data_IF_485217107856
#
_entry.id   IF_485217107856
#
_cell.length_a   1.000
_cell.length_b   1.000
_cell.length_c   1.000
_cell.angle_alpha   90.00
_cell.angle_beta   90.00
_cell.angle_gamma   90.00
#
_symmetry.space_group_name_H-M   'P 1'
#
loop_
_entity.id
_entity.type
_entity.pdbx_description
1 polymer ?
#
# COMPACT_ATOMS: atom_id res chain seq x y z
N UNK A 1 9.65 19.54 2.76
CA UNK A 1 10.58 18.45 2.72
C UNK A 1 10.64 17.25 2.21
N UNK A 2 11.21 16.39 0.86
CA UNK A 2 10.79 15.41 0.59
C UNK A 2 10.92 14.13 2.24
N UNK A 3 11.88 14.46 2.51
CA UNK A 3 11.99 13.56 3.90
C UNK A 3 11.35 13.34 5.21
N UNK A 4 10.23 14.23 4.80
CA UNK A 4 9.54 14.49 5.65
C UNK A 4 8.00 13.23 5.19
N UNK A 5 8.25 13.04 4.09
CA UNK A 5 7.12 12.41 3.35
C UNK A 5 7.47 11.14 3.38
N UNK A 6 8.93 10.44 3.49
CA UNK A 6 9.14 9.62 3.57
C UNK A 6 8.72 8.83 4.89
N UNK A 7 9.34 10.10 5.93
CA UNK A 7 9.36 9.27 7.47
C UNK A 7 7.73 9.33 7.46
N UNK A 8 6.81 9.77 6.66
CA UNK A 8 5.11 9.85 7.08
C UNK A 8 4.75 8.71 6.65
N UNK A 9 5.29 8.07 5.49
CA UNK A 9 4.89 7.12 4.99
C UNK A 9 5.77 5.80 5.12
N UNK A 10 6.69 5.55 5.91
CA UNK A 10 7.32 4.52 6.84
C UNK A 10 6.21 4.57 7.75
N UNK A 11 6.26 5.48 8.45
CA UNK A 11 5.30 5.28 10.35
C UNK A 11 3.82 4.57 9.51
N UNK A 12 3.62 5.17 8.70
CA UNK A 12 2.13 4.20 8.08
C UNK A 12 2.31 3.09 8.49
N UNK A 13 3.50 2.62 7.82
CA UNK A 13 3.81 1.17 7.21
C UNK A 13 4.31 0.18 8.69
N UNK A 14 4.68 1.32 9.85
CA UNK A 14 5.82 0.56 10.90
C UNK A 14 4.87 -0.54 11.35
N UNK A 15 3.30 -0.10 11.92
CA UNK A 15 2.82 -0.83 12.91
C UNK A 15 2.27 -2.28 12.01
N UNK A 16 2.89 -2.64 10.91
CA UNK A 16 2.52 -3.76 10.03
C UNK A 16 3.55 -4.81 9.62
N UNK A 17 4.52 -4.06 10.32
CA UNK A 17 5.93 -4.82 10.07
C UNK A 17 6.01 -5.87 10.92
N UNK A 18 5.95 -7.11 9.76
CA UNK A 18 6.13 -8.07 10.32
C UNK A 18 4.92 -8.81 10.53
N UNK A 19 4.02 -8.09 10.31
CA UNK A 19 2.37 -8.61 11.12
C UNK A 19 1.20 -9.60 10.24
N UNK A 20 1.32 -10.55 10.44
CA UNK A 20 0.34 -11.61 9.68
C UNK A 20 -0.93 -10.33 9.49
N UNK A 21 -1.12 -9.92 8.36
CA UNK A 21 -2.35 -9.01 7.97
C UNK A 21 -3.59 -9.49 8.26
N UNK A 22 -3.74 -10.77 7.71
CA UNK A 22 -5.53 -11.45 7.94
C UNK A 22 -5.24 -12.02 9.52
N UNK A 23 -4.82 -11.24 10.47
CA UNK A 23 -5.06 -11.54 12.13
C UNK A 23 -5.51 -10.05 12.56
N UNK A 24 -5.20 -8.83 11.33
CA UNK A 24 -5.74 -7.74 11.69
C UNK A 24 -6.86 -7.14 11.83
N UNK A 25 -7.74 -6.99 12.62
CA UNK A 25 -8.94 -6.38 13.12
C UNK A 25 -9.39 -4.95 11.98
N UNK A 26 -9.63 -5.57 10.84
CA UNK A 26 -9.64 -4.08 10.22
C UNK A 26 -11.05 -3.00 10.55
N UNK A 27 -11.87 -3.27 11.61
CA UNK A 27 -12.58 -2.45 11.90
C UNK A 27 -12.55 -1.94 13.59
N UNK A 28 -11.42 -2.22 13.74
CA UNK A 28 -10.86 -1.77 15.41
C UNK A 28 -10.68 -0.18 15.33
N UNK A 29 -10.99 0.55 16.10
CA UNK A 29 -10.86 1.96 16.39
C UNK A 29 -9.22 2.25 16.34
N UNK A 30 -8.36 1.04 16.48
CA UNK A 30 -6.64 1.74 16.11
C UNK A 30 -6.38 2.03 14.71
N UNK A 31 -7.52 1.16 14.26
CA UNK A 31 -7.22 0.77 12.14
C UNK A 31 -7.84 2.35 11.83
N UNK A 32 -8.82 2.59 12.46
CA UNK A 32 -9.30 3.87 12.23
C UNK A 32 -8.87 5.30 12.58
N UNK A 33 -8.11 4.98 13.64
CA UNK A 33 -7.47 6.61 13.88
C UNK A 33 -6.23 6.42 13.38
N UNK A 34 -5.32 5.48 12.95
CA UNK A 34 -4.62 5.22 12.34
C UNK A 34 -4.89 5.73 10.17
N UNK A 35 -6.14 5.52 9.89
CA UNK A 35 -6.18 5.68 8.96
C UNK A 35 -6.59 7.55 8.80
N UNK A 36 -7.31 8.18 9.88
CA UNK A 36 -7.10 9.43 10.20
C UNK A 36 -5.97 9.80 10.00
N UNK A 37 -5.01 9.55 10.63
CA UNK A 37 -3.70 10.01 10.84
C UNK A 37 -3.04 10.00 9.40
N UNK A 38 -2.81 9.39 8.81
CA UNK A 38 -1.83 8.92 7.54
C UNK A 38 -2.79 9.45 5.83
N UNK A 39 -4.26 9.00 6.50
CA UNK A 39 -4.72 9.13 4.92
C UNK A 39 -5.98 10.55 4.47
N UNK A 40 -5.42 11.11 3.72
CA UNK A 40 -6.59 11.78 3.07
C UNK A 40 -8.01 11.26 2.97
N UNK A 41 -8.77 12.35 4.10
CA UNK A 41 -10.12 11.97 3.94
C UNK A 41 -10.93 11.64 1.85
N UNK A 42 -10.19 12.22 1.14
CA UNK A 42 -9.80 11.91 -0.40
C UNK A 42 -9.03 11.28 -1.35
N UNK A 43 -8.22 10.46 -0.12
CA UNK A 43 -7.65 9.46 -0.75
C UNK A 43 -8.01 8.73 -1.52
N UNK A 44 -6.95 8.06 -2.82
CA UNK A 44 -7.35 7.18 -4.07
C UNK A 44 -6.06 6.19 -4.13
N UNK A 45 -7.21 5.02 -3.83
CA UNK A 45 -5.62 3.86 -4.16
C UNK A 45 -6.28 3.24 -5.39
N UNK A 46 -5.50 2.95 -6.53
CA UNK A 46 -5.71 2.11 -8.09
C UNK A 46 -4.60 1.19 -8.01
N UNK A 47 -5.62 -0.27 -7.93
CA UNK A 47 -5.08 -1.09 -7.79
C UNK A 47 -5.35 -1.71 -9.83
N UNK A 48 -3.65 -1.36 -10.25
CA UNK A 48 -4.13 -1.96 -11.75
C UNK A 48 -3.47 -3.32 -12.28
N UNK A 49 -2.82 -4.02 -11.04
CA UNK A 49 -2.58 -5.31 -11.62
C UNK A 49 -3.69 -6.13 -11.80
N UNK A 50 -5.13 -6.12 -11.46
CA UNK A 50 -5.70 -7.09 -11.11
C UNK A 50 -6.35 -7.41 -12.39
N UNK A 51 -6.35 -7.17 -13.00
CA UNK A 51 -6.88 -7.28 -14.58
C UNK A 51 -7.20 -6.26 -15.69
N UNK A 52 -7.40 -6.27 -16.72
CA UNK A 52 -8.52 -5.26 -17.11
C UNK A 52 -8.59 -3.87 -16.80
N UNK A 53 -9.22 -4.28 -16.22
CA UNK A 53 -9.74 -3.23 -15.45
C UNK A 53 -9.03 -2.57 -13.87
N UNK A 54 -8.86 -1.45 -13.90
CA UNK A 54 -8.03 -1.00 -12.58
C UNK A 54 -9.35 -0.88 -11.42
N UNK A 55 -9.04 -1.48 -10.04
CA UNK A 55 -9.84 -1.41 -9.10
C UNK A 55 -9.02 0.12 -8.39
N UNK A 56 -10.47 0.97 -8.27
CA UNK A 56 -10.29 2.18 -7.58
C UNK A 56 -10.90 2.24 -6.64
N UNK A 57 -10.44 2.55 -4.92
CA UNK A 57 -10.91 2.39 -3.63
C UNK A 57 -10.61 3.90 -3.82
N UNK A 58 -12.08 4.64 -2.93
CA UNK A 58 -11.72 6.20 -2.65
C UNK A 58 -12.08 5.97 -1.23
N UNK A 59 -11.43 7.57 -0.35
CA UNK A 59 -11.93 7.49 1.02
C UNK A 59 -11.06 7.20 2.01
N UNK A 60 -11.22 7.24 3.17
CA UNK A 60 -10.54 6.20 4.51
C UNK A 60 -10.95 5.09 4.34
N UNK A 61 -12.61 4.47 4.03
CA UNK A 61 -13.39 3.76 4.01
C UNK A 61 -12.63 2.55 3.34
N UNK A 62 -12.51 3.48 1.49
CA UNK A 62 -11.66 2.93 0.61
C UNK A 62 -10.78 2.00 1.27
N UNK A 63 -9.84 2.64 1.82
CA UNK A 63 -8.31 1.92 1.93
C UNK A 63 -8.57 0.95 2.73
N UNK A 64 -9.70 0.92 3.74
CA UNK A 64 -9.70 -0.38 4.97
C UNK A 64 -10.15 -1.63 3.87
N UNK A 65 -11.17 -1.06 3.15
CA UNK A 65 -11.78 -2.35 2.25
C UNK A 65 -10.88 -2.48 1.84
N UNK A 66 -10.11 -2.16 0.74
CA UNK A 66 -9.12 -2.70 -0.33
C UNK A 66 -7.77 -4.02 0.82
N UNK A 67 -7.76 -3.50 1.78
CA UNK A 67 -7.07 -4.22 2.33
C UNK A 67 -7.42 -5.43 2.87
N UNK A 68 -8.66 -4.90 3.48
CA UNK A 68 -9.60 -6.24 3.91
C UNK A 68 -10.26 -7.17 2.59
N UNK A 69 -10.28 -6.68 1.20
CA UNK A 69 -10.42 -7.78 0.43
C UNK A 69 -9.30 -8.48 -0.23
N UNK A 70 -7.98 -7.41 0.35
CA UNK A 70 -6.81 -8.11 -0.60
C UNK A 70 -6.44 -9.05 0.44
N UNK A 71 -6.44 -9.32 1.54
CA UNK A 71 -5.62 -10.27 2.65
C UNK A 71 -7.31 -11.53 2.65
N UNK A 72 -8.31 -10.99 2.13
CA UNK A 72 -9.62 -12.28 2.30
C UNK A 72 -9.43 -13.56 1.92
N UNK A 73 -8.70 -13.41 0.58
CA UNK A 73 -8.43 -15.07 0.34
C UNK A 73 -6.98 -15.81 1.08
N UNK A 74 -6.67 -15.29 1.31
CA UNK A 74 -5.52 -16.08 2.28
C UNK A 74 -5.68 -16.44 3.75
N UNK A 75 -4.91 -17.16 4.34
CA UNK A 75 -4.53 -17.59 6.10
C UNK A 75 -3.96 -17.10 6.53
N UNK A 76 -2.76 -16.42 5.68
CA UNK A 76 -1.53 -15.90 6.40
C UNK A 76 -1.32 -14.49 5.44
N UNK A 77 -0.64 -13.61 5.76
CA UNK A 77 -0.13 -12.57 4.51
C UNK A 77 1.02 -12.00 5.30
N UNK A 78 1.95 -11.24 4.37
CA UNK A 78 2.71 -10.22 4.81
C UNK A 78 2.92 -9.40 4.25
N UNK A 79 3.31 -8.19 4.42
CA UNK A 79 3.51 -7.13 3.11
C UNK A 79 5.24 -6.59 3.75
N UNK A 80 6.68 -7.16 2.80
CA UNK A 80 7.12 -6.14 3.43
C UNK A 80 7.85 -5.07 2.16
N UNK A 81 7.99 -3.58 2.82
CA UNK A 81 8.39 -2.54 1.91
C UNK A 81 10.03 -2.68 1.50
N UNK A 82 10.13 -3.26 0.75
CA UNK A 82 11.87 -2.92 0.27
C UNK A 82 12.79 -1.71 0.21
N UNK A 83 12.44 -0.75 -0.11
CA UNK A 83 12.80 0.29 0.05
C UNK A 83 12.19 1.37 0.20
N UNK A 84 11.99 2.62 0.07
CA UNK A 84 12.15 4.09 0.02
C UNK A 84 12.30 4.98 -0.57
N UNK A 85 11.81 5.21 -1.79
CA UNK A 85 12.51 6.18 -2.82
C UNK A 85 11.43 7.58 -2.79
N UNK A 86 12.06 8.59 -2.52
CA UNK A 86 11.26 9.69 -2.42
C UNK A 86 12.07 10.38 -4.16
N UNK A 87 10.82 11.11 -4.32
CA UNK A 87 10.74 12.11 -5.45
C UNK A 87 9.53 13.41 -5.79
N UNK A 88 9.81 14.53 -4.86
CA UNK A 88 9.14 15.35 -4.55
C UNK A 88 8.09 15.09 -3.59
N UNK A 89 6.99 15.02 -4.23
CA UNK A 89 5.92 14.76 -3.34
C UNK A 89 5.85 13.26 -3.64
N UNK A 90 6.33 12.58 -3.96
CA UNK A 90 5.88 11.22 -4.27
C UNK A 90 6.98 10.08 -3.41
N UNK A 91 6.36 9.02 -2.76
CA UNK A 91 7.67 8.21 -2.22
C UNK A 91 6.84 7.04 -2.90
N UNK A 92 8.34 6.07 -3.61
CA UNK A 92 7.85 5.05 -4.54
C UNK A 92 8.51 3.74 -3.55
N UNK A 93 7.55 2.50 -3.18
CA UNK A 93 7.92 1.56 -2.49
C UNK A 93 7.72 0.95 -3.37
N UNK A 94 9.27 -0.04 -3.71
CA UNK A 94 9.20 -1.65 -3.84
C UNK A 94 8.86 -2.69 -2.75
N UNK A 95 7.75 -3.78 -2.70
CA UNK A 95 7.38 -4.64 -2.24
C UNK A 95 7.31 -5.63 -2.31
N UNK A 96 7.30 -6.58 -0.96
CA UNK A 96 7.62 -8.37 -1.25
C UNK A 96 6.06 -8.95 -0.49
N UNK A 97 5.42 -9.19 -1.38
CA UNK A 97 4.38 -9.74 -0.85
C UNK A 97 4.24 -11.33 -0.27
N UNK A 98 3.74 -11.87 0.88
CA UNK A 98 3.98 -13.49 1.10
C UNK A 98 2.70 -13.93 1.64
N UNK A 99 1.95 -14.85 1.21
CA UNK A 99 1.13 -15.05 1.40
C UNK A 99 0.99 -16.75 1.32
N UNK A 100 -0.28 -16.98 2.26
CA UNK A 100 -0.47 -18.75 2.07
C UNK A 100 -2.06 -18.64 1.67
N UNK A 101 -2.83 -18.99 0.70
CA UNK A 101 -4.14 -19.52 0.11
C UNK A 101 -4.67 -19.80 1.21
N UNK A 102 -6.28 -19.46 1.87
CA UNK A 102 -6.68 -20.34 2.83
C UNK A 102 -8.14 -21.55 2.72
N UNK A 103 -8.11 -21.78 1.28
CA UNK A 103 -8.39 -22.71 0.64
C UNK A 103 -7.51 -23.33 0.04
N UNK A 104 -6.37 -23.24 -0.86
CA UNK A 104 -5.94 -24.34 -1.58
C UNK A 104 -4.63 -24.07 -0.90
N UNK A 105 -3.80 -23.46 0.55
CA UNK A 105 -2.57 -23.65 0.82
C UNK A 105 -1.44 -23.66 0.32
N UNK A 106 -1.86 -23.00 -0.92
CA UNK A 106 -0.41 -22.61 -1.79
C UNK A 106 -0.09 -21.69 -1.21
N UNK A 107 1.55 -21.55 -1.09
CA UNK A 107 2.25 -20.37 -0.66
C UNK A 107 2.50 -19.40 -2.29
N UNK A 108 1.85 -18.31 -1.69
CA UNK A 108 2.49 -17.38 -3.16
C UNK A 108 3.53 -16.35 -2.51
N UNK A 109 4.38 -15.72 -3.42
CA UNK A 109 5.02 -14.82 -2.84
C UNK A 109 5.75 -14.14 -4.78
N UNK A 110 5.45 -12.24 -4.58
CA UNK A 110 5.43 -11.52 -5.35
C UNK A 110 6.33 -10.57 -4.92
N UNK A 111 6.52 -9.43 -6.30
CA UNK A 111 7.22 -8.08 -5.77
C UNK A 111 6.44 -7.36 -6.77
N UNK A 112 6.02 -6.20 -6.41
CA UNK A 112 5.71 -5.06 -6.86
C UNK A 112 6.30 -4.02 -6.18
N UNK A 113 5.29 -2.60 -7.04
CA UNK A 113 5.90 -1.20 -6.48
C UNK A 113 4.41 -0.63 -6.25
N UNK A 114 4.60 0.61 -5.14
CA UNK A 114 3.37 1.44 -5.39
C UNK A 114 3.95 2.39 -4.78
N UNK A 115 3.40 3.44 -5.49
CA UNK A 115 3.69 5.07 -5.70
C UNK A 115 2.50 5.75 -4.53
N UNK A 116 3.09 6.40 -3.73
CA UNK A 116 2.56 7.16 -2.74
C UNK A 116 2.44 8.69 -2.78
N UNK A 117 1.65 9.21 -3.00
CA UNK A 117 1.40 10.65 -3.10
C UNK A 117 0.97 11.30 -2.34
N UNK A 118 2.21 12.22 -1.40
CA UNK A 118 1.69 12.96 -0.45
C UNK A 118 1.86 14.61 -0.38
N UNK A 119 0.67 14.72 0.26
CA UNK A 119 0.31 16.32 0.47
C UNK A 119 -0.10 16.57 1.49
N UNK A 120 0.24 17.46 2.23
CA UNK A 120 -0.42 18.61 3.49
C UNK A 120 0.26 17.00 4.52
N UNK A 121 1.20 16.83 4.64
CA UNK A 121 1.27 15.69 5.53
C UNK A 121 0.45 14.44 5.68
N UNK A 122 -0.41 14.23 4.45
CA UNK A 122 -1.92 13.28 4.24
C UNK A 122 -0.68 12.24 3.27
N UNK A 123 -1.15 11.11 2.94
CA UNK A 123 -1.27 10.29 1.73
C UNK A 123 -2.94 10.32 1.05
N UNK A 124 -2.58 10.78 0.12
CA UNK A 124 -3.23 11.63 -1.35
C UNK A 124 -3.85 10.61 -2.36
N UNK A 125 -2.71 9.41 -3.09
CA UNK A 125 -3.19 8.53 -3.83
C UNK A 125 -2.17 7.60 -3.64
N UNK A 126 -2.31 6.29 -4.06
CA UNK A 126 -1.66 5.46 -4.03
C UNK A 126 -1.61 4.67 -5.86
N UNK A 127 -0.77 4.04 -6.19
CA UNK A 127 -0.81 3.64 -7.54
C UNK A 127 0.02 2.65 -8.17
N UNK A 128 -0.11 1.32 -8.17
CA UNK A 128 0.48 0.40 -8.14
C UNK A 128 1.04 0.33 -9.44
N UNK A 129 1.87 -0.61 -9.65
CA UNK A 129 2.66 -0.97 -10.68
C UNK A 129 3.47 -2.46 -10.45
N UNK A 130 3.52 -3.50 -11.49
CA UNK A 130 4.39 -4.41 -11.69
C UNK A 130 5.76 -4.49 -11.24
N UNK A 131 6.69 -3.40 -11.49
CA UNK A 131 8.06 -3.37 -11.29
C UNK A 131 8.59 -1.87 -11.30
N UNK A 132 9.51 -1.79 -10.64
CA UNK A 132 9.93 -0.75 -9.75
C UNK A 132 9.95 0.22 -11.48
N UNK A 133 11.09 -0.61 -12.10
CA UNK A 133 11.35 0.55 -13.29
C UNK A 133 9.59 1.06 -14.08
N UNK A 134 8.71 0.59 -14.06
CA UNK A 134 7.69 1.10 -14.62
C UNK A 134 7.18 2.35 -13.54
N UNK A 135 7.20 1.86 -12.17
CA UNK A 135 6.79 3.08 -11.53
C UNK A 135 7.78 4.20 -11.47
N UNK A 136 8.71 4.14 -11.61
CA UNK A 136 9.65 4.78 -11.74
C UNK A 136 10.03 5.62 -13.00
N UNK A 137 9.63 5.14 -14.30
CA UNK A 137 9.22 5.80 -15.37
C UNK A 137 7.82 6.92 -15.40
N UNK A 138 7.00 6.03 -14.41
CA UNK A 138 5.69 7.12 -14.42
C UNK A 138 5.73 8.38 -13.53
N UNK A 139 6.66 7.85 -12.55
CA UNK A 139 7.20 9.02 -11.61
C UNK A 139 8.02 10.13 -12.32
N UNK A 140 8.67 10.00 -13.20
CA UNK A 140 9.64 10.77 -13.81
C UNK A 140 10.82 10.62 -13.90
N UNK A 141 11.19 9.72 -13.56
CA UNK A 141 12.61 9.23 -12.93
C UNK A 141 13.25 8.15 -13.70
N UNK A 142 12.72 7.68 -14.84
CA UNK A 142 13.26 7.41 -15.96
C UNK A 142 14.62 7.58 -16.41
N UNK A 143 15.59 6.99 -16.95
CA UNK A 143 16.60 7.11 -17.20
C UNK A 143 16.30 7.25 -18.95
#
# INVERSE_FOLDING_TARGET
>A
MSQENVELVRGMWEPFKGVDLTAVDWDDEAIREMSERFWSPEVELRWSRSGPEARVYQGRDGVIQAFREWVEPFREYYIEPLDFIEQEDRVIIPQRHRGIGSTSGVSVEDEFTHVYEVRDHMITRVDEYDTLDEALEAAGLSE
#
